data_IF_142444521435
#
_entry.id   IF_142444521435
#
_cell.length_a   1.000
_cell.length_b   1.000
_cell.length_c   1.000
_cell.angle_alpha   90.00
_cell.angle_beta   90.00
_cell.angle_gamma   90.00
#
_symmetry.space_group_name_H-M   'P 1'
#
loop_
_entity.id
_entity.type
_entity.pdbx_description
1 polymer ?
#
# COMPACT_ATOMS: atom_id res chain seq x y z
N UNK A 1 33.42 25.66 2.32
CA UNK A 1 32.76 25.10 1.18
C UNK A 1 31.84 25.63 0.29
N UNK A 2 31.77 25.47 -1.34
CA UNK A 2 30.93 26.35 -2.17
C UNK A 2 29.93 27.60 -1.81
N UNK A 3 29.19 26.75 -0.55
CA UNK A 3 27.46 27.44 0.34
C UNK A 3 28.12 27.82 1.30
N UNK A 4 29.44 27.92 1.51
CA UNK A 4 29.49 29.03 2.56
C UNK A 4 28.70 28.52 4.13
N UNK A 5 28.08 27.36 3.92
CA UNK A 5 27.47 26.72 5.17
C UNK A 5 28.16 25.19 5.32
N UNK A 6 27.67 24.73 7.15
CA UNK A 6 28.15 23.85 7.90
C UNK A 6 26.78 22.92 6.96
N UNK A 7 26.82 21.71 6.58
CA UNK A 7 25.89 20.86 6.10
C UNK A 7 25.93 19.54 7.07
N UNK A 8 26.91 19.29 7.84
CA UNK A 8 27.25 18.26 8.45
C UNK A 8 28.02 18.58 10.17
N UNK A 9 27.31 18.06 11.02
CA UNK A 9 28.27 18.17 12.41
C UNK A 9 29.34 17.02 12.36
N UNK A 10 30.41 16.85 12.64
CA UNK A 10 31.15 15.94 12.70
C UNK A 10 31.47 15.74 14.18
N UNK A 11 31.43 14.50 15.32
CA UNK A 11 31.77 14.44 15.93
C UNK A 11 32.55 13.05 15.70
N UNK A 12 34.02 12.39 17.05
CA UNK A 12 34.77 12.16 16.78
C UNK A 12 33.99 10.45 16.49
N UNK A 13 32.77 10.20 16.96
CA UNK A 13 31.97 9.00 16.71
C UNK A 13 30.77 9.20 15.70
N UNK A 14 30.30 10.39 14.95
CA UNK A 14 28.98 10.32 14.41
C UNK A 14 29.51 11.78 13.74
N UNK A 15 28.16 11.37 12.74
CA UNK A 15 28.29 12.07 11.38
C UNK A 15 27.34 12.78 11.07
N UNK A 16 26.08 13.84 11.55
CA UNK A 16 24.90 14.61 11.79
C UNK A 16 24.63 15.53 10.51
N UNK A 17 23.94 15.75 9.74
CA UNK A 17 23.05 16.64 8.92
C UNK A 17 22.88 17.56 10.00
N UNK A 18 23.05 18.92 9.79
CA UNK A 18 22.47 19.86 9.97
C UNK A 18 20.99 20.36 10.01
N UNK A 19 20.26 21.29 10.23
CA UNK A 19 18.81 21.66 9.96
C UNK A 19 18.65 22.59 8.56
N UNK A 20 20.21 23.32 8.67
CA UNK A 20 20.49 24.13 7.17
C UNK A 20 21.00 22.77 5.87
N UNK A 21 21.55 21.77 6.53
CA UNK A 21 21.65 20.43 5.80
C UNK A 21 20.73 19.79 5.11
N UNK A 22 19.43 19.50 6.06
CA UNK A 22 18.17 18.64 5.19
C UNK A 22 17.60 19.95 4.31
N UNK A 23 17.42 21.25 4.53
CA UNK A 23 17.01 22.06 3.49
C UNK A 23 17.86 21.88 1.89
N UNK A 24 18.90 22.06 2.86
CA UNK A 24 19.75 22.22 0.89
C UNK A 24 19.52 20.50 0.68
N UNK A 25 19.40 19.39 1.20
CA UNK A 25 19.72 17.90 0.49
C UNK A 25 17.98 17.86 0.25
N UNK A 26 16.69 18.79 0.52
CA UNK A 26 15.86 18.33 0.24
C UNK A 26 15.67 19.08 -1.47
N UNK A 27 16.45 20.19 -1.39
CA UNK A 27 16.75 21.30 -2.91
C UNK A 27 17.62 20.39 -3.37
N UNK A 28 18.36 19.85 -3.25
CA UNK A 28 19.37 19.56 -3.85
C UNK A 28 18.66 18.13 -4.91
N UNK A 29 18.15 17.15 -4.52
CA UNK A 29 17.05 16.06 -5.15
C UNK A 29 16.15 16.92 -5.79
N UNK A 30 15.16 18.40 -5.51
CA UNK A 30 14.87 18.71 -6.32
C UNK A 30 15.31 18.85 -7.83
N UNK A 31 16.25 19.31 -7.54
CA UNK A 31 17.13 19.48 -8.75
C UNK A 31 17.87 18.67 -9.26
N UNK A 32 18.01 17.29 -9.07
CA UNK A 32 19.00 16.24 -9.66
C UNK A 32 17.48 15.76 -10.11
N UNK A 33 16.02 16.06 -10.12
CA UNK A 33 14.62 15.28 -10.24
C UNK A 33 14.71 16.51 -11.24
N UNK A 34 14.79 17.27 -11.48
CA UNK A 34 14.60 18.09 -12.54
C UNK A 34 15.96 17.55 -13.84
N UNK A 35 16.63 17.20 -13.30
CA UNK A 35 17.59 17.35 -14.46
C UNK A 35 17.55 15.73 -15.03
N UNK A 36 16.85 14.28 -13.92
CA UNK A 36 16.19 13.18 -14.78
C UNK A 36 15.24 13.81 -15.39
N UNK A 37 14.44 14.83 -15.26
CA UNK A 37 13.04 15.35 -16.18
C UNK A 37 13.51 15.59 -17.42
N UNK A 38 15.08 16.25 -17.93
CA UNK A 38 15.46 17.01 -18.92
C UNK A 38 15.89 15.85 -19.77
N UNK A 39 16.31 14.25 -18.90
CA UNK A 39 16.80 13.54 -20.27
C UNK A 39 15.64 12.70 -20.15
N UNK A 40 14.59 12.38 -19.32
CA UNK A 40 13.56 12.04 -19.75
C UNK A 40 12.36 12.42 -20.88
N UNK A 41 12.44 14.05 -20.86
CA UNK A 41 11.86 14.42 -22.31
C UNK A 41 12.15 14.35 -23.27
N UNK A 42 14.29 14.23 -23.25
CA UNK A 42 14.87 14.15 -24.70
C UNK A 42 14.90 12.86 -25.36
N UNK A 43 14.48 11.69 -24.13
CA UNK A 43 15.06 10.32 -24.86
C UNK A 43 13.69 10.07 -25.34
N UNK A 44 12.42 10.55 -25.05
CA UNK A 44 10.81 9.76 -24.87
C UNK A 44 10.40 10.53 -26.23
N UNK A 45 11.65 11.22 -27.09
CA UNK A 45 10.72 12.24 -28.29
C UNK A 45 9.16 12.49 -28.01
N UNK A 46 8.93 12.55 -26.68
CA UNK A 46 7.66 13.42 -26.28
C UNK A 46 6.13 12.21 -26.00
N UNK A 47 6.46 11.33 -26.39
CA UNK A 47 5.83 9.83 -25.93
C UNK A 47 5.58 10.06 -24.77
N UNK A 48 4.35 9.91 -23.97
CA UNK A 48 3.78 9.97 -22.11
C UNK A 48 3.98 8.81 -22.38
N UNK A 49 4.21 7.79 -23.09
CA UNK A 49 3.81 6.52 -22.33
C UNK A 49 5.38 5.29 -23.05
N UNK A 50 6.27 6.28 -23.51
CA UNK A 50 7.50 5.70 -23.26
C UNK A 50 8.40 6.21 -22.37
N UNK A 51 9.82 5.78 -21.53
CA UNK A 51 10.21 5.59 -20.62
C UNK A 51 10.17 5.30 -19.41
N UNK A 52 10.67 5.11 -18.40
CA UNK A 52 10.50 4.48 -17.28
C UNK A 52 9.20 5.25 -16.45
N UNK A 53 8.56 4.37 -15.74
CA UNK A 53 7.49 4.14 -14.61
C UNK A 53 7.52 4.05 -13.07
N UNK A 54 8.18 4.58 -12.05
CA UNK A 54 8.38 3.88 -10.85
C UNK A 54 7.03 4.15 -10.27
N UNK A 55 6.62 3.39 -9.59
CA UNK A 55 5.25 2.90 -8.97
C UNK A 55 5.65 2.09 -7.46
N UNK A 56 5.14 3.09 -6.49
CA UNK A 56 5.74 2.70 -4.98
C UNK A 56 3.83 1.97 -4.86
N UNK A 57 3.73 0.66 -4.32
CA UNK A 57 2.59 0.02 -3.81
C UNK A 57 2.60 -0.52 -2.44
N UNK A 58 1.63 -0.32 -1.82
CA UNK A 58 1.45 -1.06 -0.30
C UNK A 58 1.43 -2.64 0.14
N UNK A 59 2.07 -3.18 0.58
CA UNK A 59 2.00 -4.20 0.83
C UNK A 59 0.87 -5.44 1.05
N UNK A 60 -0.24 -4.88 1.24
CA UNK A 60 -1.85 -5.09 1.46
C UNK A 60 -2.57 -5.15 -0.22
N UNK A 61 -2.18 -4.81 -1.26
CA UNK A 61 -2.24 -4.56 -2.39
C UNK A 61 -1.21 -5.07 -3.68
N UNK A 62 0.15 -4.31 -3.28
CA UNK A 62 0.51 -5.10 -4.62
C UNK A 62 0.99 -6.66 -5.06
N UNK A 63 0.89 -7.24 -4.23
CA UNK A 63 0.53 -8.82 -4.67
C UNK A 63 -0.62 -9.52 -4.96
N UNK A 64 -1.75 -8.36 -5.11
CA UNK A 64 -2.95 -8.84 -5.51
C UNK A 64 -3.47 -7.85 -6.51
N UNK A 65 -2.95 -6.90 -7.35
CA UNK A 65 -2.91 -6.14 -8.38
C UNK A 65 -2.12 -6.68 -9.40
N UNK A 66 -0.42 -6.45 -9.67
CA UNK A 66 0.64 -6.83 -9.95
C UNK A 66 0.37 -7.87 -11.36
N UNK A 67 -0.29 -9.30 -11.09
CA UNK A 67 -0.99 -10.25 -12.07
C UNK A 67 -1.94 -9.69 -12.77
N UNK A 68 -2.71 -8.67 -12.63
CA UNK A 68 -3.49 -8.43 -13.44
C UNK A 68 -2.75 -7.06 -14.51
N UNK A 69 -2.51 -6.18 -13.58
CA UNK A 69 -1.52 -5.00 -14.32
C UNK A 69 -0.52 -4.93 -14.76
N UNK A 70 0.67 -5.57 -14.72
CA UNK A 70 1.91 -5.66 -15.57
C UNK A 70 1.66 -6.22 -16.71
N UNK A 71 0.42 -7.37 -17.04
CA UNK A 71 0.27 -8.10 -18.33
C UNK A 71 -0.71 -6.78 -18.96
N UNK A 72 -1.49 -5.93 -18.65
CA UNK A 72 -2.31 -5.00 -19.35
C UNK A 72 -0.97 -3.77 -19.40
N UNK A 73 -0.35 -3.42 -18.67
CA UNK A 73 0.29 -2.33 -19.06
C UNK A 73 1.82 -2.89 -19.72
N UNK A 74 2.03 -3.73 -20.11
CA UNK A 74 3.10 -4.48 -21.12
C UNK A 74 2.45 -4.35 -22.59
N UNK A 75 0.61 -4.21 -22.64
CA UNK A 75 0.33 -4.06 -23.95
C UNK A 75 -0.03 -3.14 -24.27
N UNK A 76 -0.56 -2.12 -23.53
CA UNK A 76 -0.69 -1.22 -23.57
C UNK A 76 0.36 0.19 -23.68
N UNK A 77 1.16 0.03 -22.96
CA UNK A 77 2.21 0.85 -22.85
C UNK A 77 4.05 0.07 -23.03
N UNK A 78 4.37 -0.78 -24.04
CA UNK A 78 5.12 -1.62 -24.20
C UNK A 78 6.83 -0.78 -23.76
N UNK A 79 6.95 0.35 -24.05
CA UNK A 79 7.93 1.25 -24.17
C UNK A 79 8.23 1.73 -22.72
N UNK A 80 7.33 1.47 -22.03
CA UNK A 80 7.37 1.82 -20.90
C UNK A 80 7.86 0.47 -19.67
N UNK A 81 9.42 0.71 -19.08
CA UNK A 81 9.62 -0.30 -17.96
C UNK A 81 8.84 0.22 -16.93
N UNK A 82 8.47 -0.92 -16.39
CA UNK A 82 8.02 -1.08 -14.96
C UNK A 82 9.24 -1.38 -13.61
N UNK A 83 9.28 -0.26 -12.49
CA UNK A 83 10.09 -0.81 -11.57
C UNK A 83 9.31 -0.53 -10.46
N UNK A 84 9.24 -1.57 -10.20
CA UNK A 84 8.01 -1.40 -8.36
C UNK A 84 8.74 -1.20 -7.08
N UNK A 85 8.03 -0.55 -6.11
CA UNK A 85 8.33 -0.59 -4.58
C UNK A 85 7.32 -0.93 -3.92
N UNK A 86 7.25 -2.17 -2.84
CA UNK A 86 6.81 -2.40 -2.05
C UNK A 86 7.25 -1.59 -1.02
N UNK A 87 6.48 -0.87 -0.18
CA UNK A 87 6.26 -0.20 1.39
C UNK A 87 5.48 0.26 2.01
N UNK A 88 5.56 0.40 3.26
CA UNK A 88 4.18 1.39 3.82
C UNK A 88 4.30 2.60 4.06
N UNK A 89 2.96 3.43 3.69
CA UNK A 89 2.16 4.41 3.09
C UNK A 89 3.36 5.57 3.57
N UNK A 90 3.94 5.52 5.13
CA UNK A 90 4.51 6.48 5.58
C UNK A 90 6.07 6.49 4.94
N UNK A 91 6.13 5.33 4.36
CA UNK A 91 8.04 5.38 3.20
C UNK A 91 7.86 5.79 2.15
N UNK A 92 6.07 5.43 0.90
CA UNK A 92 5.96 5.64 -0.25
C UNK A 92 6.19 7.03 -0.43
N UNK A 93 4.93 8.25 0.66
CA UNK A 93 4.93 9.54 0.86
C UNK A 93 6.21 9.90 0.66
N UNK A 94 7.23 10.06 1.02
CA UNK A 94 8.15 10.77 1.17
C UNK A 94 9.10 10.33 0.31
N UNK A 95 9.12 9.10 -0.41
CA UNK A 95 9.88 8.82 -1.92
C UNK A 95 9.08 9.02 -3.22
N UNK A 96 7.81 9.89 -3.54
CA UNK A 96 7.14 10.24 -3.62
C UNK A 96 7.25 11.34 -4.05
N UNK A 97 7.19 12.62 -2.87
CA UNK A 97 7.64 13.68 -2.82
C UNK A 97 9.57 14.62 -3.20
N UNK A 98 10.02 12.77 -3.31
CA UNK A 98 11.93 12.97 -3.66
C UNK A 98 11.17 12.62 -5.23
N UNK A 99 10.61 12.51 -5.49
CA UNK A 99 10.36 12.42 -6.78
C UNK A 99 11.58 10.65 -7.53
N UNK A 100 11.31 9.89 -6.28
CA UNK A 100 12.03 8.29 -5.78
C UNK A 100 10.83 7.78 -7.25
N UNK A 101 9.57 8.00 -6.76
CA UNK A 101 8.55 7.54 -6.89
C UNK A 101 7.96 8.25 -8.32
N UNK A 102 7.06 7.96 -9.60
CA UNK A 102 6.30 8.71 -10.10
C UNK A 102 4.70 8.44 -9.91
N UNK A 103 4.79 7.45 -9.39
CA UNK A 103 3.46 7.38 -8.80
C UNK A 103 3.20 6.15 -7.13
N UNK A 104 2.24 6.25 -6.71
CA UNK A 104 1.95 5.48 -5.43
C UNK A 104 0.50 4.86 -5.41
N UNK A 105 0.61 3.59 -5.23
CA UNK A 105 -1.03 3.11 -5.16
C UNK A 105 -0.79 2.95 -3.50
N UNK A 106 -2.06 3.33 -3.12
CA UNK A 106 -2.39 3.48 -1.71
C UNK A 106 -3.92 3.18 -1.43
N UNK A 107 -4.43 3.20 -0.08
CA UNK A 107 -5.97 3.24 0.50
C UNK A 107 -5.97 4.42 0.49
N UNK A 108 -7.49 5.03 0.34
CA UNK A 108 -7.66 6.63 0.87
C UNK A 108 -8.84 6.05 1.60
N UNK A 109 -9.31 7.19 2.54
CA UNK A 109 -9.29 8.90 1.95
C UNK A 109 -7.49 9.13 1.82
N UNK A 110 -6.95 10.02 1.01
CA UNK A 110 -5.61 10.57 1.39
C UNK A 110 -5.51 12.17 0.94
N UNK A 111 -5.21 13.21 1.78
CA UNK A 111 -4.98 14.45 1.25
C UNK A 111 -4.00 15.38 1.92
N UNK A 112 -2.59 15.60 1.12
CA UNK A 112 -1.98 16.00 1.05
C UNK A 112 -0.94 17.61 0.19
N UNK A 113 -0.82 18.32 0.51
CA UNK A 113 -0.40 20.02 -0.32
C UNK A 113 0.78 19.60 -1.20
N UNK A 114 0.99 19.49 -2.71
CA UNK A 114 1.30 19.11 -3.44
C UNK A 114 1.09 18.02 -4.15
N UNK A 115 0.28 16.62 -4.01
CA UNK A 115 -0.24 15.39 -4.17
C UNK A 115 -1.59 16.15 -4.69
N UNK A 116 -1.68 14.75 -5.97
CA UNK A 116 -3.01 14.62 -6.50
C UNK A 116 -3.73 13.09 -5.92
N UNK A 117 -4.82 12.93 -5.62
CA UNK A 117 -5.09 11.46 -5.61
C UNK A 117 -6.60 11.37 -6.28
N UNK A 118 -6.39 9.91 -6.43
CA UNK A 118 -7.34 9.98 -7.73
C UNK A 118 -8.22 8.11 -6.95
N UNK A 119 -9.21 8.02 -7.07
CA UNK A 119 -9.60 7.07 -6.58
C UNK A 119 -9.77 6.11 -8.35
N UNK A 120 -9.10 4.70 -7.49
CA UNK A 120 -9.44 3.85 -9.01
C UNK A 120 -10.68 2.90 -8.84
N UNK A 121 -10.61 2.07 -7.83
CA UNK A 121 -11.60 0.53 -7.37
C UNK A 121 -12.02 0.98 -5.97
N UNK A 122 -13.42 0.64 -5.35
CA UNK A 122 -13.81 0.39 -4.00
C UNK A 122 -13.21 -1.56 -3.55
N UNK A 123 -12.95 -1.47 -3.00
CA UNK A 123 -12.49 -3.17 -2.61
C UNK A 123 -13.10 -3.24 -0.80
N UNK A 124 -13.88 -4.68 -1.04
CA UNK A 124 -14.86 -4.77 -0.08
C UNK A 124 -13.57 -5.98 0.90
N UNK A 125 -14.38 -5.89 2.17
CA UNK A 125 -13.81 -6.60 3.31
C UNK A 125 -14.48 -8.15 2.98
N UNK A 126 -13.38 -9.40 3.29
CA UNK A 126 -13.75 -10.69 3.51
C UNK A 126 -13.38 -11.13 4.83
N UNK A 127 -14.36 -11.98 5.50
CA UNK A 127 -13.79 -12.55 7.10
C UNK A 127 -13.55 -14.25 6.52
N UNK A 128 -12.25 -14.41 7.03
CA UNK A 128 -11.13 -15.50 6.53
C UNK A 128 -10.99 -16.28 7.92
N UNK A 129 -11.80 -17.55 7.54
CA UNK A 129 -12.17 -18.61 8.90
C UNK A 129 -11.47 -19.71 8.20
N UNK A 130 -10.99 -20.80 9.35
CA UNK A 130 -10.16 -21.90 9.05
C UNK A 130 -11.76 -22.85 8.83
N UNK A 131 -11.16 -23.97 7.54
CA UNK A 131 -12.21 -25.09 7.33
C UNK A 131 -13.32 -25.79 8.48
N UNK A 132 -12.86 -25.74 9.64
CA UNK A 132 -13.40 -25.93 10.72
C UNK A 132 -14.48 -25.19 11.59
N UNK A 133 -14.16 -24.16 11.16
CA UNK A 133 -14.76 -23.24 12.34
C UNK A 133 -16.27 -22.94 12.66
N UNK A 134 -17.07 -22.72 12.94
CA UNK A 134 -18.38 -23.16 13.65
C UNK A 134 -19.07 -21.68 12.04
N UNK A 135 -18.37 -21.10 11.81
CA UNK A 135 -18.91 -20.53 10.87
C UNK A 135 -18.56 -20.74 8.96
N UNK A 136 -17.80 -21.73 9.37
CA UNK A 136 -17.27 -22.58 7.83
C UNK A 136 -18.79 -22.71 6.90
N UNK A 137 -19.83 -22.99 7.33
CA UNK A 137 -21.06 -23.62 6.97
C UNK A 137 -22.07 -22.03 6.96
N UNK A 138 -21.75 -21.02 6.77
CA UNK A 138 -22.60 -20.17 7.20
C UNK A 138 -22.85 -18.79 5.72
N UNK A 139 -23.27 -17.94 5.99
CA UNK A 139 -23.67 -17.29 4.35
C UNK A 139 -22.85 -16.09 4.50
N UNK A 140 -22.75 -15.19 5.72
CA UNK A 140 -21.98 -14.34 5.73
C UNK A 140 -21.56 -14.03 7.83
N UNK A 141 -20.65 -13.03 8.27
CA UNK A 141 -20.77 -12.77 9.34
C UNK A 141 -21.16 -11.54 9.72
N UNK A 142 -21.43 -10.94 11.00
CA UNK A 142 -21.66 -9.66 11.77
C UNK A 142 -20.40 -8.90 11.84
N UNK A 143 -20.05 -7.93 11.82
CA UNK A 143 -18.93 -7.35 12.14
C UNK A 143 -18.28 -7.58 13.65
N UNK A 144 -19.57 -7.46 14.29
CA UNK A 144 -19.96 -7.53 15.89
C UNK A 144 -19.30 -8.99 16.50
N UNK A 145 -19.48 -9.85 15.67
CA UNK A 145 -19.52 -11.11 16.12
C UNK A 145 -17.63 -12.19 15.77
N UNK A 146 -16.89 -10.49 15.28
CA UNK A 146 -15.81 -10.69 15.46
C UNK A 146 -15.33 -10.59 16.87
N UNK A 147 -15.76 -9.65 17.91
CA UNK A 147 -15.40 -9.89 19.12
C UNK A 147 -15.53 -10.70 19.86
N UNK A 148 -14.01 -11.04 20.66
CA UNK A 148 -13.99 -12.50 21.30
C UNK A 148 -13.32 -13.56 20.36
N UNK A 149 -12.96 -13.58 19.54
CA UNK A 149 -12.31 -14.15 18.21
C UNK A 149 -11.06 -14.26 18.48
N UNK A 150 -10.47 -15.03 18.02
CA UNK A 150 -9.12 -15.25 18.15
C UNK A 150 -8.57 -14.51 16.52
N UNK A 151 -8.64 -12.97 16.77
CA UNK A 151 -8.28 -12.49 15.50
C UNK A 151 -6.62 -12.29 14.90
N UNK A 152 -6.14 -12.41 13.60
CA UNK A 152 -5.23 -12.42 12.96
C UNK A 152 -5.10 -11.08 12.09
N UNK A 153 -3.98 -9.98 12.54
CA UNK A 153 -4.39 -8.63 12.24
C UNK A 153 -2.71 -8.56 11.48
N UNK A 154 -2.45 -7.48 10.38
CA UNK A 154 -1.07 -7.28 10.32
C UNK A 154 -0.47 -6.16 11.37
N UNK A 155 0.57 -6.67 11.22
CA UNK A 155 1.27 -5.93 12.33
C UNK A 155 1.64 -4.37 12.28
N UNK A 156 1.47 -3.16 13.10
CA UNK A 156 1.79 -2.04 12.93
C UNK A 156 2.17 -1.19 11.81
N UNK A 157 1.43 -0.25 11.39
CA UNK A 157 1.89 0.57 10.24
C UNK A 157 1.52 0.06 9.20
N UNK A 158 0.70 -0.76 8.97
CA UNK A 158 -0.43 -1.58 8.17
C UNK A 158 -1.46 -0.48 7.84
N UNK A 159 -1.69 0.59 7.40
CA UNK A 159 -2.80 0.84 7.02
C UNK A 159 -4.22 0.34 7.23
N UNK A 160 -3.57 -0.97 6.21
CA UNK A 160 -5.16 -1.91 6.07
C UNK A 160 -5.78 -2.25 7.50
N UNK A 161 -4.49 -2.66 9.12
CA UNK A 161 -4.85 -2.96 9.96
C UNK A 161 -5.82 -1.94 10.70
N UNK A 162 -5.72 -0.87 10.55
CA UNK A 162 -6.41 0.50 10.76
C UNK A 162 -7.76 0.31 10.51
N UNK A 163 -8.24 0.29 8.83
CA UNK A 163 -9.17 0.15 8.25
C UNK A 163 -9.87 -0.95 9.34
N UNK A 164 -9.37 -2.32 9.62
CA UNK A 164 -10.09 -3.35 9.74
C UNK A 164 -10.59 -3.02 11.20
N UNK A 165 -10.28 -2.11 11.77
CA UNK A 165 -10.40 -1.37 13.64
C UNK A 165 -11.78 -0.81 13.32
N UNK A 166 -11.10 -0.05 12.55
CA UNK A 166 -12.41 1.14 11.96
C UNK A 166 -13.46 0.41 11.93
N UNK A 167 -13.30 -0.11 10.71
CA UNK A 167 -14.52 -0.86 9.85
C UNK A 167 -15.37 -2.37 11.46
N UNK A 168 -14.92 -2.57 12.44
CA UNK A 168 -15.08 -3.04 13.03
C UNK A 168 -14.99 -2.74 14.63
N UNK A 169 -15.42 -1.69 14.70
CA UNK A 169 -15.44 -0.90 16.20
C UNK A 169 -14.97 -1.72 17.55
N UNK A 170 -15.86 -3.00 17.69
CA UNK A 170 -15.80 -3.59 18.78
C UNK A 170 -13.99 -4.62 19.12
N UNK A 171 -13.36 -4.44 17.83
CA UNK A 171 -11.95 -4.91 17.98
C UNK A 171 -11.38 -3.71 18.78
N UNK A 172 -12.12 -2.50 18.77
CA UNK A 172 -11.01 -1.52 18.83
C UNK A 172 -11.11 -0.95 21.14
N UNK A 173 -11.75 -2.29 21.26
CA UNK A 173 -12.21 -2.34 22.69
C UNK A 173 -11.23 -2.90 23.46
N UNK A 174 -11.18 -2.24 24.92
CA UNK A 174 -9.94 -2.95 25.69
C UNK A 174 -10.51 -4.17 26.05
N UNK A 175 -9.13 -4.93 25.86
CA UNK A 175 -8.98 -6.13 26.02
C UNK A 175 -9.66 -6.88 24.36
N UNK A 176 -10.22 -6.27 23.41
CA UNK A 176 -10.73 -7.01 22.94
C UNK A 176 -9.60 -7.95 21.90
N UNK A 177 -8.47 -7.70 21.75
CA UNK A 177 -7.54 -8.18 21.09
C UNK A 177 -6.05 -8.52 21.77
N UNK A 178 -6.85 -8.96 23.30
CA UNK A 178 -5.23 -9.34 24.07
C UNK A 178 -5.10 -10.48 23.20
N UNK A 179 -5.79 -11.87 22.91
CA UNK A 179 -5.55 -13.22 22.20
C UNK A 179 -5.19 -12.93 20.74
N UNK A 180 -5.00 -11.38 20.30
CA UNK A 180 -4.72 -11.36 19.02
C UNK A 180 -2.99 -11.57 18.76
N UNK A 181 -3.43 -12.16 16.75
CA UNK A 181 -1.53 -12.33 16.59
C UNK A 181 -1.75 -11.46 15.42
N UNK A 182 -0.02 -11.29 15.50
CA UNK A 182 0.28 -10.24 14.01
C UNK A 182 0.75 -10.89 13.17
N UNK A 183 0.73 -10.92 11.85
CA UNK A 183 1.23 -11.11 10.82
C UNK A 183 2.07 -10.22 10.17
N UNK A 184 3.21 -10.58 9.36
CA UNK A 184 4.22 -9.86 8.55
C UNK A 184 3.38 -8.97 7.16
N UNK A 185 2.23 -10.21 6.73
CA UNK A 185 1.90 -9.99 5.59
C UNK A 185 0.37 -10.91 5.39
N UNK A 186 -0.37 -10.56 4.45
CA UNK A 186 -1.84 -11.38 4.36
C UNK A 186 -1.45 -12.76 3.86
N UNK A 187 -0.36 -13.03 3.43
CA UNK A 187 0.01 -14.37 2.91
C UNK A 187 0.38 -15.14 4.36
N UNK A 188 0.96 -14.03 5.23
CA UNK A 188 1.77 -15.10 6.75
C UNK A 188 0.22 -15.69 7.15
N UNK A 189 -0.49 -14.18 7.06
CA UNK A 189 -2.44 -13.92 8.01
C UNK A 189 -2.62 -15.81 7.37
N UNK A 190 -2.95 -16.20 5.89
CA UNK A 190 -3.61 -16.41 5.33
C UNK A 190 -3.31 -18.24 6.00
N UNK A 191 -2.38 -18.59 5.95
CA UNK A 191 -1.56 -19.92 6.42
C UNK A 191 -1.61 -20.37 7.77
N UNK A 192 -1.62 -18.56 8.64
CA UNK A 192 -1.94 -18.88 10.38
C UNK A 192 -3.58 -18.99 10.40
N UNK A 193 -4.65 -18.58 9.50
CA UNK A 193 -5.86 -19.22 9.11
C UNK A 193 -6.10 -20.44 8.74
N UNK A 194 -5.57 -21.01 7.97
CA UNK A 194 -5.22 -22.19 7.25
C UNK A 194 -4.77 -23.10 8.66
N UNK A 195 -3.85 -22.49 9.29
CA UNK A 195 -3.71 -23.95 10.41
C UNK A 195 -4.49 -23.78 11.82
N UNK A 196 -5.65 -22.76 12.03
CA UNK A 196 -6.60 -22.78 12.70
C UNK A 196 -5.71 -22.16 13.99
N UNK A 197 -5.02 -21.05 13.70
CA UNK A 197 -4.32 -20.26 14.42
C UNK A 197 -5.61 -18.98 15.32
N UNK A 198 -6.38 -18.69 14.02
CA UNK A 198 -7.53 -17.74 14.45
C UNK A 198 -8.39 -16.95 13.07
N UNK A 199 -9.04 -16.08 13.02
CA UNK A 199 -9.54 -15.43 11.64
C UNK A 199 -9.42 -14.58 11.38
N UNK A 200 -9.18 -13.88 10.34
CA UNK A 200 -8.77 -12.54 9.61
C UNK A 200 -10.16 -12.06 8.77
N UNK A 201 -9.70 -10.50 9.08
CA UNK A 201 -10.42 -9.85 7.77
C UNK A 201 -9.55 -9.65 6.49
N UNK A 202 -9.81 -9.82 5.38
CA UNK A 202 -8.70 -9.70 4.20
C UNK A 202 -9.69 -8.60 3.38
N UNK A 203 -8.74 -7.90 2.67
CA UNK A 203 -9.07 -7.54 1.26
C UNK A 203 -9.87 -8.52 0.19
N UNK A 204 -10.99 -8.19 -0.66
CA UNK A 204 -11.35 -9.17 -1.43
C UNK A 204 -10.66 -9.69 -2.53
N UNK A 205 -9.38 -8.63 -2.63
CA UNK A 205 -8.42 -9.47 -3.83
C UNK A 205 -7.87 -10.46 -3.30
N UNK A 206 -7.54 -10.21 -2.11
CA UNK A 206 -6.70 -11.78 -1.17
C UNK A 206 -7.41 -12.61 -1.16
N UNK A 207 -8.69 -12.31 -1.00
CA UNK A 207 -9.95 -13.56 -0.27
C UNK A 207 -10.04 -14.01 -1.25
N UNK A 208 -11.12 -13.52 -2.25
CA UNK A 208 -11.72 -14.66 -2.94
C UNK A 208 -10.84 -15.09 -3.63
N UNK A 209 -9.89 -15.10 -4.36
CA UNK A 209 -8.93 -15.68 -4.73
C UNK A 209 -9.19 -17.44 -3.88
N UNK A 210 -9.07 -17.42 -2.82
CA UNK A 210 -9.25 -18.60 -1.51
C UNK A 210 -9.92 -19.35 -1.78
N UNK A 211 -11.46 -19.24 -2.13
CA UNK A 211 -12.41 -19.98 -2.30
C UNK A 211 -12.17 -21.19 -2.94
N UNK A 212 -11.38 -21.43 -4.54
CA UNK A 212 -11.78 -22.07 -5.01
C UNK A 212 -9.97 -22.64 -4.81
N UNK A 213 -9.38 -22.33 -4.31
CA UNK A 213 -7.50 -22.65 -4.59
C UNK A 213 -7.07 -23.23 -3.01
N UNK A 214 -7.86 -23.07 -2.13
CA UNK A 214 -7.57 -23.17 -0.87
C UNK A 214 -8.43 -24.10 0.12
N UNK A 215 -8.59 -25.21 0.43
CA UNK A 215 -9.63 -26.43 1.06
C UNK A 215 -9.31 -26.02 2.48
N UNK A 216 -8.24 -25.70 2.72
CA UNK A 216 -8.29 -25.02 4.82
C UNK A 216 -8.63 -24.17 5.14
N UNK A 217 -9.41 -23.34 4.36
CA UNK A 217 -10.26 -21.90 4.91
C UNK A 217 -11.83 -21.75 4.07
N UNK A 218 -12.30 -20.98 4.74
CA UNK A 218 -13.66 -20.74 4.05
C UNK A 218 -13.85 -18.90 4.25
N UNK A 219 -13.82 -18.37 2.77
CA UNK A 219 -14.36 -16.63 2.40
C UNK A 219 -15.74 -16.47 3.14
N UNK A 220 -15.80 -15.67 3.67
CA UNK A 220 -17.34 -14.95 4.38
C UNK A 220 -17.78 -13.84 3.82
N UNK A 221 -18.30 -13.28 3.53
CA UNK A 221 -19.12 -11.76 2.99
C UNK A 221 -19.25 -11.13 4.82
N UNK A 222 -19.24 -10.33 5.10
CA UNK A 222 -19.94 -9.24 6.02
C UNK A 222 -20.95 -9.28 5.58
N UNK A 223 -22.65 -9.43 6.98
CA UNK A 223 -23.79 -9.15 6.66
C UNK A 223 -24.10 -7.62 6.85
N UNK A 224 -25.28 -7.47 5.94
CA UNK A 224 -25.23 -5.67 5.69
C UNK A 224 -24.86 -5.09 4.84
N UNK A 225 -24.67 -4.43 5.69
CA UNK A 225 -23.16 -2.94 5.02
C UNK A 225 -21.50 -3.85 5.24
N UNK A 226 -21.29 -4.04 3.71
CA UNK A 226 -20.07 -4.03 3.65
C UNK A 226 -18.78 -3.28 3.59
N UNK A 227 -17.98 -3.93 5.08
CA UNK A 227 -16.69 -2.68 5.02
C UNK A 227 -16.18 -2.91 4.02
N UNK A 228 -15.30 -1.43 3.45
CA UNK A 228 -14.76 -1.96 2.04
C UNK A 228 -13.79 -0.68 2.57
N UNK A 229 -12.26 -0.46 1.47
CA UNK A 229 -11.65 0.68 1.38
C UNK A 229 -11.55 0.91 -0.17
N UNK A 230 -11.17 2.31 -0.66
CA UNK A 230 -11.13 2.79 -2.25
C UNK A 230 -9.71 2.62 -2.45
N UNK A 231 -9.41 1.75 -3.26
CA UNK A 231 -7.97 1.87 -3.64
C UNK A 231 -7.94 3.16 -4.78
N UNK A 232 -6.82 3.81 -4.64
CA UNK A 232 -6.39 4.78 -5.25
C UNK A 232 -4.92 5.59 -5.53
N UNK A 233 -4.72 6.21 -6.77
CA UNK A 233 -3.23 6.50 -7.15
C UNK A 233 -3.00 8.17 -6.87
N UNK A 234 -1.88 8.01 -6.32
CA UNK A 234 -1.16 8.96 -5.93
C UNK A 234 -0.04 9.74 -6.49
N UNK A 235 -0.18 10.67 -7.46
CA UNK A 235 0.98 11.87 -7.50
C UNK A 235 1.44 12.77 -7.64
N UNK A 236 2.35 13.15 -8.05
CA UNK A 236 2.79 14.89 -7.79
C UNK A 236 2.23 15.59 -8.94
N UNK A 237 1.40 16.74 -8.90
CA UNK A 237 0.89 17.85 -9.61
C UNK A 237 1.72 18.04 -10.03
N UNK A 238 3.29 18.08 -10.03
CA UNK A 238 4.45 18.36 -11.21
C UNK A 238 4.77 17.81 -11.98
N UNK A 239 4.24 16.29 -11.37
CA UNK A 239 4.49 15.24 -12.35
C UNK A 239 4.38 15.62 -14.23
N UNK A 240 5.41 14.87 -14.77
CA UNK A 240 5.44 15.50 -16.41
C UNK A 240 4.83 14.62 -17.36
N UNK A 241 4.38 13.40 -16.84
CA UNK A 241 3.53 12.27 -17.82
C UNK A 241 1.99 12.47 -17.50
N UNK A 242 1.36 12.89 -17.26
CA UNK A 242 0.08 12.94 -16.55
C UNK A 242 -0.71 11.60 -17.10
N UNK A 243 -0.44 11.61 -18.35
CA UNK A 243 -1.00 10.57 -19.28
C UNK A 243 -0.60 8.85 -19.10
N UNK A 244 0.76 8.91 -19.01
CA UNK A 244 1.23 7.56 -17.87
C UNK A 244 0.43 7.29 -17.05
N UNK A 245 -0.03 7.81 -15.88
CA UNK A 245 -0.90 7.46 -15.46
C UNK A 245 -2.70 6.98 -15.87
N UNK A 246 -2.97 7.93 -16.29
CA UNK A 246 -4.19 7.24 -17.01
C UNK A 246 -4.08 6.05 -18.07
N UNK A 247 -2.94 5.20 -17.96
CA UNK A 247 -2.87 4.27 -19.05
C UNK A 247 -2.49 2.82 -18.21
#
# INVERSE_FOLDING_TARGET
>A
GQLGAALFERSAADVRITALGERIVTQARRVLEEAVRLEEIAGTGGDPLSGPLRVGVIYSIAPYMLPQFIPALHKHAPAMPLYLKEDFTANLIPALKAGELDVIVIALPFAEAGLVAQAVYEEPFRVVVPAQHPWSHRAAVEADELDGQNMLLLGHGNCFRDQVLESCPRLSAPNALENSLEGGSLETIRYMVASGAGVAVMPSTAADPLIDKEPMVRVLPFQGKQPSRTVGLVWRVTFPRPKAIDA
#
